data_IF_449443043550
#
_entry.id   IF_449443043550
#
_cell.length_a   1.000
_cell.length_b   1.000
_cell.length_c   1.000
_cell.angle_alpha   90.00
_cell.angle_beta   90.00
_cell.angle_gamma   90.00
#
_symmetry.space_group_name_H-M   'P 1'
#
loop_
_entity.id
_entity.type
_entity.pdbx_description
1 polymer ?
#
# COMPACT_ATOMS: atom_id res chain seq x y z
N UNK A 1 -13.69 47.29 9.81
CA UNK A 1 -13.54 47.46 11.39
C UNK A 1 -12.25 46.23 11.70
N UNK A 2 -11.51 46.95 12.02
CA UNK A 2 -10.37 45.98 12.46
C UNK A 2 -9.90 44.95 13.34
N UNK A 3 -10.47 43.82 12.66
CA UNK A 3 -9.75 42.80 13.96
C UNK A 3 -8.44 41.93 12.89
N UNK A 4 -7.45 43.05 13.12
CA UNK A 4 -5.93 42.54 13.28
C UNK A 4 -5.51 41.34 14.04
N UNK A 5 -5.09 41.00 13.96
CA UNK A 5 -3.67 40.16 15.32
C UNK A 5 -4.17 39.10 16.45
N UNK A 6 -4.18 37.54 16.28
CA UNK A 6 -3.46 36.88 17.40
C UNK A 6 -3.31 35.17 16.92
N UNK A 7 -3.02 34.66 15.85
CA UNK A 7 -2.99 33.18 15.41
C UNK A 7 -1.91 32.54 14.33
N UNK A 8 -1.69 33.52 13.94
CA UNK A 8 0.38 33.59 13.37
C UNK A 8 0.97 33.07 14.29
N UNK A 9 0.98 32.29 15.06
CA UNK A 9 1.69 31.33 15.55
C UNK A 9 1.65 30.57 14.49
N UNK A 10 2.77 30.46 13.70
CA UNK A 10 2.82 28.93 12.75
C UNK A 10 3.21 28.24 14.36
N UNK A 11 2.19 27.01 14.14
CA UNK A 11 2.45 25.46 14.60
C UNK A 11 4.02 25.12 14.66
N UNK A 12 4.54 25.70 15.17
CA UNK A 12 6.22 24.92 15.17
C UNK A 12 5.87 23.52 15.75
N UNK A 13 5.43 22.41 15.03
CA UNK A 13 5.87 21.36 14.75
C UNK A 13 7.17 20.53 15.40
N UNK A 14 8.37 21.41 15.22
CA UNK A 14 9.81 21.61 15.49
C UNK A 14 9.88 21.85 16.58
N UNK A 15 9.22 22.41 17.46
CA UNK A 15 9.62 22.47 19.12
C UNK A 15 9.83 21.06 19.98
N UNK A 16 9.39 19.87 19.41
CA UNK A 16 9.83 18.41 20.05
C UNK A 16 9.94 17.38 19.31
N UNK A 17 9.93 17.58 17.81
CA UNK A 17 10.07 16.07 17.31
C UNK A 17 11.38 16.59 15.92
N UNK A 18 12.28 16.79 15.94
CA UNK A 18 13.51 16.81 15.26
C UNK A 18 14.39 15.85 14.49
N UNK A 19 13.05 15.00 13.89
CA UNK A 19 13.51 14.05 12.97
C UNK A 19 13.60 14.44 11.50
N UNK A 20 14.56 13.89 11.21
CA UNK A 20 14.84 13.90 9.63
C UNK A 20 14.71 12.85 9.29
N UNK A 21 13.93 12.23 8.63
CA UNK A 21 13.90 10.71 8.21
C UNK A 21 14.34 10.77 7.18
N UNK A 22 15.25 9.97 6.51
CA UNK A 22 15.68 9.41 5.35
C UNK A 22 14.60 9.56 3.81
N UNK A 23 14.96 9.75 2.74
CA UNK A 23 14.04 9.45 1.84
C UNK A 23 12.88 8.51 1.83
N UNK A 24 13.35 7.40 1.59
CA UNK A 24 13.17 6.01 2.17
C UNK A 24 11.41 5.82 3.14
N UNK A 25 12.02 6.32 4.30
CA UNK A 25 11.16 6.34 5.41
C UNK A 25 9.92 7.61 5.62
N UNK A 26 10.53 8.59 4.49
CA UNK A 26 9.79 9.59 4.34
C UNK A 26 8.37 8.99 3.89
N UNK A 27 8.53 8.21 2.63
CA UNK A 27 7.47 7.69 1.90
C UNK A 27 6.75 6.86 2.61
N UNK A 28 6.71 6.35 3.51
CA UNK A 28 6.01 4.99 4.61
C UNK A 28 5.79 5.81 6.00
N UNK A 29 6.18 6.90 6.01
CA UNK A 29 5.92 8.30 7.29
C UNK A 29 4.44 8.60 6.65
N UNK A 30 4.46 9.19 5.61
CA UNK A 30 3.55 10.00 4.98
C UNK A 30 1.83 8.63 5.16
N UNK A 31 2.70 7.72 4.07
CA UNK A 31 1.33 6.93 4.45
C UNK A 31 1.09 6.02 5.69
N UNK A 32 2.03 6.13 6.47
CA UNK A 32 1.54 5.48 7.91
C UNK A 32 0.61 6.64 8.40
N UNK A 33 1.09 8.01 8.29
CA UNK A 33 0.03 8.96 8.95
C UNK A 33 -1.89 9.02 8.14
N UNK A 34 -1.25 9.03 6.65
CA UNK A 34 -2.73 8.66 6.28
C UNK A 34 -3.71 7.52 6.66
N UNK A 35 -3.28 6.67 7.57
CA UNK A 35 -4.05 5.44 7.56
C UNK A 35 -4.38 6.01 9.31
N UNK A 36 -3.95 6.35 9.91
CA UNK A 36 -3.68 6.57 11.37
C UNK A 36 -4.86 7.77 11.01
N UNK A 37 -4.85 8.92 10.69
CA UNK A 37 -6.13 10.17 10.65
C UNK A 37 -7.41 9.60 10.17
N UNK A 38 -7.59 8.41 8.94
CA UNK A 38 -8.59 7.60 8.12
C UNK A 38 -8.97 6.85 9.39
N UNK A 39 -8.77 6.32 10.26
CA UNK A 39 -8.81 5.14 11.30
C UNK A 39 -10.11 5.75 12.28
N UNK A 40 -9.57 7.10 12.74
CA UNK A 40 -10.67 7.40 13.73
C UNK A 40 -11.25 8.80 13.39
N UNK A 41 -10.96 9.21 11.88
CA UNK A 41 -12.25 9.88 11.06
C UNK A 41 -13.72 9.30 11.63
N UNK A 42 -13.85 8.25 11.74
CA UNK A 42 -15.00 7.26 12.22
C UNK A 42 -15.53 7.31 13.80
N UNK A 43 -14.24 7.61 14.38
CA UNK A 43 -14.57 7.80 16.10
C UNK A 43 -15.26 9.10 16.80
N UNK A 44 -14.45 9.90 16.01
CA UNK A 44 -14.76 11.36 16.41
C UNK A 44 -16.04 11.92 16.14
N UNK A 45 -16.69 12.35 17.34
CA UNK A 45 -17.55 13.42 17.28
C UNK A 45 -17.45 14.81 16.67
N UNK A 46 -17.27 15.28 15.33
CA UNK A 46 -16.64 16.42 15.01
C UNK A 46 -17.25 17.94 15.54
N UNK A 47 -18.06 17.68 16.56
CA UNK A 47 -18.45 19.31 17.53
C UNK A 47 -17.40 20.37 17.64
N UNK A 48 -16.19 20.05 17.77
CA UNK A 48 -14.96 20.89 18.35
C UNK A 48 -13.89 21.02 17.68
N UNK A 49 -13.52 21.69 17.10
CA UNK A 49 -12.42 22.20 15.87
C UNK A 49 -11.24 21.97 16.94
N UNK A 50 -11.26 22.08 17.87
CA UNK A 50 -9.97 21.95 19.34
C UNK A 50 -9.72 20.74 19.29
N UNK A 51 -10.72 19.66 19.51
CA UNK A 51 -10.55 17.99 19.84
C UNK A 51 -9.89 17.84 18.09
N UNK A 52 -10.21 17.87 17.36
CA UNK A 52 -9.72 17.96 15.87
C UNK A 52 -8.24 17.97 15.93
N UNK A 53 -7.82 19.08 16.29
CA UNK A 53 -6.62 19.64 16.21
C UNK A 53 -5.56 18.45 16.89
N UNK A 54 -6.04 18.47 18.61
CA UNK A 54 -5.18 17.53 19.64
C UNK A 54 -5.01 16.13 18.83
N UNK A 55 -6.01 15.31 18.40
CA UNK A 55 -6.30 13.87 17.72
C UNK A 55 -5.05 14.05 16.62
N UNK A 56 -5.37 15.11 15.07
CA UNK A 56 -3.66 15.31 14.44
C UNK A 56 -2.84 15.15 15.12
N UNK A 57 -2.69 15.93 16.15
CA UNK A 57 -1.39 16.29 16.81
C UNK A 57 -1.19 14.36 17.30
N UNK A 58 -1.90 13.76 18.31
CA UNK A 58 -1.35 12.62 18.21
C UNK A 58 -0.70 11.70 17.17
N UNK A 59 -1.69 11.70 16.08
CA UNK A 59 -1.49 10.41 15.12
C UNK A 59 -0.17 11.46 15.14
N UNK A 60 0.39 12.61 14.82
CA UNK A 60 1.69 12.56 14.00
C UNK A 60 2.58 12.17 15.16
N UNK A 61 2.71 12.13 16.27
CA UNK A 61 3.35 12.13 17.81
C UNK A 61 3.63 10.53 17.46
N UNK A 62 2.36 9.80 17.38
CA UNK A 62 2.43 8.27 17.09
C UNK A 62 3.46 7.58 15.76
N UNK A 63 2.74 8.54 14.58
CA UNK A 63 3.43 8.33 13.64
C UNK A 63 5.12 8.25 13.65
N UNK A 64 5.66 9.65 14.14
CA UNK A 64 6.91 9.78 14.10
C UNK A 64 7.63 8.79 15.47
N UNK A 65 6.65 8.08 16.81
CA UNK A 65 7.08 7.17 17.35
C UNK A 65 7.54 5.76 16.39
N UNK A 66 6.39 5.61 15.56
CA UNK A 66 6.81 4.16 14.33
C UNK A 66 8.24 4.58 13.78
N UNK A 67 8.20 5.58 13.19
CA UNK A 67 9.42 5.96 12.30
C UNK A 67 10.74 6.04 13.20
N UNK A 68 10.99 6.37 14.54
CA UNK A 68 11.61 6.52 15.41
C UNK A 68 12.45 5.30 15.93
N UNK A 69 11.25 4.27 16.10
CA UNK A 69 11.34 2.78 16.42
C UNK A 69 12.25 1.96 15.05
N UNK A 70 11.59 2.33 14.03
CA UNK A 70 12.52 1.78 12.36
C UNK A 70 13.61 2.30 12.79
N UNK A 71 14.20 3.44 12.85
CA UNK A 71 15.18 4.11 13.03
C UNK A 71 16.47 3.98 14.13
N UNK A 72 15.63 3.56 15.26
CA UNK A 72 16.35 3.01 16.40
C UNK A 72 16.74 1.66 16.03
N UNK A 73 16.27 1.10 15.46
CA UNK A 73 16.59 -0.51 15.70
C UNK A 73 17.20 -0.72 14.26
N UNK A 74 17.12 -0.03 13.20
CA UNK A 74 18.35 0.39 11.64
C UNK A 74 20.07 0.70 12.44
N UNK A 75 19.80 1.32 13.79
CA UNK A 75 21.07 1.75 14.35
C UNK A 75 22.32 0.48 14.39
N UNK A 76 21.57 -0.72 15.20
CA UNK A 76 21.98 -2.02 15.32
C UNK A 76 22.73 -2.79 13.93
N UNK A 77 22.52 -2.17 12.59
CA UNK A 77 23.18 -2.94 11.84
C UNK A 77 24.44 -2.29 11.56
N UNK A 78 25.19 -1.65 11.95
CA UNK A 78 26.28 -0.86 12.14
C UNK A 78 27.15 -0.29 10.75
N UNK A 79 26.09 -0.51 9.61
CA UNK A 79 27.02 0.40 8.27
C UNK A 79 25.90 1.19 8.00
N UNK A 80 26.05 2.36 7.42
CA UNK A 80 24.69 2.89 6.40
C UNK A 80 24.60 1.98 5.77
N UNK A 81 25.15 1.32 4.71
CA UNK A 81 24.29 0.68 3.52
C UNK A 81 23.35 -0.24 4.00
N UNK A 82 23.53 -1.39 5.35
CA UNK A 82 22.85 -1.92 6.37
C UNK A 82 21.53 -1.07 6.09
N UNK A 83 21.87 0.08 7.26
CA UNK A 83 20.55 1.06 7.54
C UNK A 83 19.83 1.41 6.32
N UNK A 84 20.52 1.87 5.18
CA UNK A 84 19.82 1.87 4.31
C UNK A 84 18.87 0.73 3.40
N UNK A 85 19.53 -0.15 3.28
CA UNK A 85 18.48 -1.79 2.68
C UNK A 85 17.65 -2.06 3.51
N UNK A 86 18.01 -1.67 5.06
CA UNK A 86 16.59 -1.79 6.07
C UNK A 86 15.54 -0.64 5.76
N UNK A 87 15.82 0.45 5.50
CA UNK A 87 14.72 1.44 5.17
C UNK A 87 14.14 1.00 3.82
N UNK A 88 14.60 0.75 2.88
CA UNK A 88 13.93 0.40 2.09
C UNK A 88 13.64 -0.57 1.95
N UNK A 89 13.62 -1.70 2.53
CA UNK A 89 12.90 -3.11 2.55
C UNK A 89 11.76 -2.38 3.51
N UNK A 90 11.48 -1.33 4.61
CA UNK A 90 10.50 -1.17 5.14
C UNK A 90 9.45 -0.24 4.36
N UNK A 91 9.94 0.45 3.10
CA UNK A 91 9.43 1.21 2.18
C UNK A 91 8.56 0.49 1.54
N UNK A 92 9.14 -0.70 1.07
CA UNK A 92 9.07 -1.59 0.10
C UNK A 92 7.37 -2.77 1.11
N UNK A 93 6.86 -2.38 2.29
CA UNK A 93 5.92 -2.59 2.74
C UNK A 93 4.29 -1.91 2.31
N UNK A 94 4.48 -2.74 1.41
CA UNK A 94 2.94 -2.37 0.14
C UNK A 94 1.72 -2.82 1.38
N UNK A 95 1.57 -3.67 2.23
CA UNK A 95 0.55 -3.94 3.25
C UNK A 95 -0.36 -2.80 3.30
N UNK A 96 0.40 -1.61 3.92
CA UNK A 96 -0.08 -0.26 4.48
C UNK A 96 -0.66 0.78 3.23
N UNK A 97 0.06 0.45 2.43
CA UNK A 97 -0.58 1.60 1.03
C UNK A 97 -1.30 0.64 0.54
N UNK A 98 -1.45 -1.02 0.85
CA UNK A 98 -2.72 -1.13 -0.37
C UNK A 98 -4.03 -0.78 0.78
N UNK A 99 -4.18 -0.48 2.05
CA UNK A 99 -5.20 -0.52 3.08
C UNK A 99 -5.38 1.20 2.52
N UNK A 100 -4.43 2.23 2.58
CA UNK A 100 -4.38 3.36 2.14
C UNK A 100 -5.01 3.73 0.88
N UNK A 101 -4.72 3.32 -0.03
CA UNK A 101 -5.52 3.12 -1.41
C UNK A 101 -7.12 3.11 -1.18
N UNK A 102 -7.23 2.05 -0.49
CA UNK A 102 -8.34 1.89 -0.40
C UNK A 102 -9.44 2.56 0.23
N UNK A 103 -9.08 3.08 1.28
CA UNK A 103 -9.80 4.67 2.43
C UNK A 103 -9.54 5.67 1.90
N UNK A 104 -8.62 5.91 0.58
CA UNK A 104 -8.69 7.03 -0.49
C UNK A 104 -9.19 6.99 -1.62
N UNK A 105 -9.91 5.93 -1.63
CA UNK A 105 -10.15 5.33 -2.76
C UNK A 105 -10.73 6.48 -3.97
N UNK A 106 -11.94 7.28 -3.38
CA UNK A 106 -12.07 8.55 -4.24
C UNK A 106 -11.21 9.51 -5.06
N UNK A 107 -9.98 9.70 -4.22
CA UNK A 107 -9.00 10.54 -3.96
C UNK A 107 -8.02 10.22 -5.50
N UNK A 108 -7.68 8.66 -5.67
CA UNK A 108 -6.94 8.27 -5.83
C UNK A 108 -7.47 7.73 -7.57
N UNK A 109 -9.01 7.20 -7.23
CA UNK A 109 -9.30 6.88 -8.66
C UNK A 109 -9.96 8.42 -9.42
N UNK A 110 -9.72 9.24 -8.95
CA UNK A 110 -10.09 10.68 -9.54
C UNK A 110 -8.73 11.00 -10.38
N UNK A 111 -7.47 11.24 -9.75
CA UNK A 111 -6.42 11.24 -9.92
C UNK A 111 -5.77 10.08 -10.92
N UNK A 112 -6.51 9.19 -11.23
CA UNK A 112 -5.90 8.14 -11.92
C UNK A 112 -6.52 7.91 -13.19
N UNK A 113 -8.13 8.81 -13.14
CA UNK A 113 -9.13 9.02 -14.40
C UNK A 113 -8.48 10.11 -14.93
N UNK A 114 -8.03 11.01 -14.39
CA UNK A 114 -7.12 12.42 -14.75
C UNK A 114 -5.93 11.85 -15.61
N UNK A 115 -5.31 10.88 -14.91
CA UNK A 115 -4.02 10.05 -15.82
C UNK A 115 -4.67 9.21 -17.12
N UNK A 116 -5.46 8.42 -17.06
CA UNK A 116 -6.42 7.94 -18.13
C UNK A 116 -6.15 9.25 -19.19
N UNK A 117 -7.01 9.65 -18.91
CA UNK A 117 -7.73 10.93 -20.18
C UNK A 117 -6.86 11.50 -20.58
N UNK A 118 -5.90 11.60 -19.87
CA UNK A 118 -4.85 12.59 -20.46
C UNK A 118 -3.55 11.72 -21.25
N UNK A 119 -3.60 10.70 -20.98
CA UNK A 119 -2.53 9.53 -21.55
C UNK A 119 -3.76 9.26 -22.89
N UNK A 120 -4.82 9.58 -23.26
CA UNK A 120 -5.81 8.92 -23.93
C UNK A 120 -6.05 7.79 -23.92
N UNK A 121 -6.02 6.60 -22.93
CA UNK A 121 -6.20 5.57 -22.78
C UNK A 121 -7.59 5.28 -22.27
N UNK A 122 -8.09 3.99 -23.24
CA UNK A 122 -9.41 3.33 -23.66
C UNK A 122 -10.02 3.33 -21.78
N UNK A 123 -10.96 3.61 -21.91
CA UNK A 123 -11.80 2.74 -20.65
C UNK A 123 -11.57 1.37 -20.08
N UNK A 124 -11.96 0.71 -19.17
CA UNK A 124 -11.71 -0.53 -18.83
C UNK A 124 -13.19 -0.73 -19.65
N UNK A 125 -13.19 -2.43 -19.87
CA UNK A 125 -14.61 -3.04 -20.47
C UNK A 125 -15.32 -2.89 -19.30
N UNK A 126 -17.00 -2.53 -19.43
CA UNK A 126 -17.71 -1.83 -18.81
C UNK A 126 -17.95 -3.79 -18.09
N UNK A 127 -17.69 -4.76 -18.54
CA UNK A 127 -18.23 -6.11 -17.98
C UNK A 127 -17.02 -6.47 -17.50
N UNK A 128 -15.78 -6.06 -17.05
CA UNK A 128 -14.60 -5.93 -16.38
C UNK A 128 -14.94 -6.54 -15.10
N UNK A 129 -15.29 -7.59 -14.33
CA UNK A 129 -15.44 -7.76 -12.74
C UNK A 129 -14.59 -7.33 -12.09
N UNK A 130 -14.19 -7.25 -10.38
CA UNK A 130 -13.55 -6.82 -9.52
C UNK A 130 -12.22 -7.83 -9.44
N UNK A 131 -13.06 -8.90 -9.96
CA UNK A 131 -12.13 -10.42 -9.88
C UNK A 131 -10.94 -10.62 -10.84
N UNK A 132 -11.90 -10.28 -12.42
CA UNK A 132 -11.21 -9.86 -13.48
C UNK A 132 -9.53 -9.21 -13.50
N UNK A 133 -10.27 -8.17 -13.15
CA UNK A 133 -9.03 -6.70 -12.88
C UNK A 133 -7.58 -7.19 -11.54
N UNK A 134 -8.52 -7.90 -10.78
CA UNK A 134 -7.38 -8.48 -9.99
C UNK A 134 -6.75 -9.48 -10.44
N UNK A 135 -7.10 -10.61 -11.49
CA UNK A 135 -6.52 -11.74 -11.54
C UNK A 135 -5.26 -10.70 -12.87
N UNK A 136 -5.98 -9.54 -13.48
CA UNK A 136 -4.84 -8.93 -14.58
C UNK A 136 -3.79 -8.31 -13.76
N UNK A 137 -4.06 -7.64 -12.28
CA UNK A 137 -3.06 -7.06 -11.70
C UNK A 137 -2.26 -8.11 -11.00
N UNK A 138 -2.59 -9.44 -10.98
CA UNK A 138 -1.42 -10.25 -10.61
C UNK A 138 -0.54 -11.20 -11.80
N UNK A 139 -0.88 -10.41 -13.11
CA UNK A 139 0.04 -10.73 -14.49
C UNK A 139 0.97 -9.88 -14.31
N UNK A 140 1.75 -10.06 -15.51
CA UNK A 140 3.73 -8.97 -15.28
C UNK A 140 2.72 -7.86 -16.30
N UNK A 141 3.86 -6.49 -15.57
CA UNK A 141 3.66 -5.54 -16.40
C UNK A 141 3.92 -5.93 -17.71
N UNK A 142 4.13 -4.60 -18.29
CA UNK A 142 5.15 -4.73 -19.67
C UNK A 142 6.60 -4.66 -19.31
N UNK A 143 7.71 -4.64 -18.38
CA UNK A 143 8.59 -4.87 -17.99
C UNK A 143 8.85 -6.36 -17.71
N UNK A 144 8.11 -6.94 -17.68
CA UNK A 144 8.02 -8.35 -16.72
C UNK A 144 9.14 -8.45 -15.52
N UNK A 145 9.60 -7.34 -14.98
CA UNK A 145 10.53 -7.26 -14.14
C UNK A 145 9.80 -7.37 -12.43
N UNK A 146 7.87 -6.98 -12.62
CA UNK A 146 7.10 -7.25 -11.51
C UNK A 146 6.05 -7.12 -11.92
N UNK A 147 4.91 -7.76 -10.82
CA UNK A 147 3.38 -7.44 -11.46
C UNK A 147 2.72 -6.65 -11.24
N UNK A 148 1.62 -6.20 -11.84
CA UNK A 148 1.11 -5.08 -12.23
C UNK A 148 0.66 -4.16 -10.62
N UNK A 149 0.11 -5.04 -10.11
CA UNK A 149 0.09 -4.63 -8.54
C UNK A 149 0.98 -4.71 -7.81
N UNK A 150 2.18 -4.85 -7.82
CA UNK A 150 3.01 -4.59 -7.49
C UNK A 150 3.74 -3.22 -7.54
N UNK A 151 3.67 -2.96 -9.29
CA UNK A 151 4.29 -1.90 -10.24
C UNK A 151 2.83 -0.48 -9.76
N UNK A 152 1.78 -1.07 -9.38
CA UNK A 152 0.98 0.25 -9.49
C UNK A 152 1.19 1.08 -7.97
N UNK A 153 1.32 -0.48 -6.35
CA UNK A 153 1.33 0.16 -5.38
C UNK A 153 3.19 0.96 -5.19
N UNK A 154 4.19 0.53 -5.93
CA UNK A 154 5.29 1.37 -5.86
C UNK A 154 4.79 2.68 -6.62
N UNK A 155 4.00 2.56 -7.40
CA UNK A 155 3.81 4.35 -8.14
C UNK A 155 3.22 5.03 -6.97
N UNK A 156 2.18 4.18 -5.98
CA UNK A 156 1.71 5.20 -4.73
C UNK A 156 2.08 5.41 -4.04
N UNK A 157 2.83 4.55 -3.16
CA UNK A 157 4.10 5.13 -2.01
C UNK A 157 4.64 5.94 -2.26
N UNK A 158 5.52 6.00 -3.72
CA UNK A 158 5.97 7.55 -3.96
C UNK A 158 5.66 8.40 -4.38
N UNK A 159 4.77 8.47 -5.40
CA UNK A 159 4.22 9.57 -5.97
C UNK A 159 2.72 9.75 -5.66
N UNK A 160 1.79 8.79 -5.05
CA UNK A 160 0.53 8.61 -4.42
C UNK A 160 -0.13 9.94 -4.76
N UNK A 161 0.08 11.34 -3.93
CA UNK A 161 -0.27 12.67 -3.91
C UNK A 161 0.44 13.77 -4.97
N UNK A 162 1.09 13.04 -5.89
CA UNK A 162 1.40 13.98 -6.89
C UNK A 162 1.02 13.28 -8.38
N UNK A 163 0.28 12.41 -8.37
CA UNK A 163 -0.15 11.90 -9.57
C UNK A 163 -0.71 13.03 -10.43
N UNK A 164 -1.47 13.85 -10.10
CA UNK A 164 -1.90 15.32 -10.87
C UNK A 164 -1.30 16.48 -10.53
N UNK A 165 -1.38 17.07 -11.10
CA UNK A 165 -0.93 18.48 -10.75
C UNK A 165 -1.81 20.00 -10.98
N UNK A 166 -1.93 20.76 -10.22
CA UNK A 166 -2.77 21.83 -10.79
C UNK A 166 -2.13 23.08 -11.11
N UNK A 167 -2.84 23.53 -12.24
CA UNK A 167 -1.99 24.74 -13.19
C UNK A 167 -2.27 25.66 -12.58
N UNK A 168 -1.66 27.08 -13.75
CA UNK A 168 -2.00 27.90 -13.28
C UNK A 168 -3.68 28.97 -12.92
N UNK A 169 -4.59 28.09 -14.01
CA UNK A 169 -5.94 28.27 -14.34
C UNK A 169 -6.41 27.70 -12.88
N UNK A 170 -6.26 27.05 -12.14
CA UNK A 170 -6.72 25.92 -11.20
C UNK A 170 -7.45 25.03 -11.33
N UNK A 171 -7.17 24.40 -12.75
CA UNK A 171 -7.18 22.69 -13.19
C UNK A 171 -6.64 21.70 -12.70
N UNK A 172 -6.84 20.57 -12.53
CA UNK A 172 -5.82 19.53 -12.67
C UNK A 172 -5.46 18.57 -13.88
N UNK A 173 -4.49 18.51 -13.93
CA UNK A 173 -3.27 17.94 -14.93
C UNK A 173 -2.78 16.85 -14.62
N UNK A 174 -2.19 15.83 -15.29
CA UNK A 174 -1.62 14.56 -15.63
C UNK A 174 -0.75 14.89 -14.95
N UNK A 175 0.37 14.62 -14.26
CA UNK A 175 1.59 14.61 -13.81
C UNK A 175 2.72 13.57 -14.28
N UNK A 176 1.71 12.56 -15.10
CA UNK A 176 2.52 11.60 -16.03
C UNK A 176 4.02 11.98 -16.49
N UNK A 177 4.05 12.63 -16.96
CA UNK A 177 5.46 12.88 -18.09
C UNK A 177 6.61 13.30 -16.59
N UNK A 178 6.24 14.19 -16.20
CA UNK A 178 7.43 14.54 -14.63
C UNK A 178 7.50 13.26 -14.14
N UNK A 179 6.51 12.61 -14.00
CA UNK A 179 6.99 11.16 -13.02
C UNK A 179 7.55 10.23 -13.48
N UNK A 180 7.86 10.47 -14.91
CA UNK A 180 7.91 9.08 -16.24
C UNK A 180 6.99 7.84 -15.81
N UNK A 181 5.96 7.90 -15.42
CA UNK A 181 5.03 6.85 -16.13
C UNK A 181 4.91 6.41 -17.52
N UNK A 182 4.76 5.23 -18.08
CA UNK A 182 4.34 4.56 -18.88
C UNK A 182 3.21 4.65 -18.82
N UNK A 183 2.62 3.89 -20.25
CA UNK A 183 0.82 3.61 -20.53
C UNK A 183 0.74 2.34 -19.83
N UNK A 184 1.38 1.70 -19.85
CA UNK A 184 1.57 0.07 -18.75
C UNK A 184 1.58 0.68 -17.45
N UNK A 185 1.65 1.48 -16.74
CA UNK A 185 1.78 1.93 -15.96
C UNK A 185 0.58 2.63 -15.20
N UNK A 186 0.10 3.40 -15.97
CA UNK A 186 -1.04 4.27 -16.27
C UNK A 186 -2.15 2.86 -16.16
N UNK A 187 -2.86 2.07 -17.28
CA UNK A 187 -3.11 1.08 -17.16
C UNK A 187 -3.13 -0.26 -15.80
N UNK A 188 -2.24 -0.20 -15.48
CA UNK A 188 -1.62 -0.74 -13.99
C UNK A 188 -2.65 -0.25 -12.58
N UNK A 189 -2.44 1.06 -12.82
CA UNK A 189 -3.10 2.13 -11.40
C UNK A 189 -4.95 1.67 -12.30
N UNK A 190 -5.19 1.90 -13.55
CA UNK A 190 -6.47 1.77 -13.62
C UNK A 190 -7.18 0.64 -13.57
N UNK A 191 -6.51 -0.52 -13.55
CA UNK A 191 -7.33 -1.97 -12.71
C UNK A 191 -7.41 -2.10 -11.58
N UNK A 192 -6.19 -0.80 -10.82
CA UNK A 192 -6.48 -0.84 -8.89
C UNK A 192 -7.70 -0.38 -8.96
N UNK A 193 -8.99 0.79 -9.60
CA UNK A 193 -9.80 1.29 -9.74
C UNK A 193 -11.11 0.38 -9.79
N UNK A 194 -10.77 -0.77 -10.44
CA UNK A 194 -11.91 -1.83 -10.79
C UNK A 194 -11.88 -2.89 -9.82
N UNK A 195 -11.35 -2.38 -8.21
CA UNK A 195 -11.17 -4.03 -7.12
C UNK A 195 -12.30 -3.55 -6.48
N UNK A 196 -13.15 -2.77 -6.47
CA UNK A 196 -13.92 -2.13 -5.63
C UNK A 196 -14.71 -3.33 -4.58
N UNK A 197 -14.80 -4.60 -5.09
CA UNK A 197 -15.70 -5.42 -4.18
C UNK A 197 -15.03 -5.42 -2.99
N UNK A 198 -13.39 -5.41 -2.80
CA UNK A 198 -13.07 -5.66 -1.40
C UNK A 198 -12.51 -3.97 -0.58
N UNK A 199 -12.66 -4.08 0.45
CA UNK A 199 -12.56 -3.07 1.37
C UNK A 199 -11.03 -2.84 1.83
N UNK A 200 -10.74 -2.20 3.14
CA UNK A 200 -9.23 -2.09 2.86
C UNK A 200 -8.65 -2.72 3.91
N UNK A 201 -9.28 -3.89 4.94
CA UNK A 201 -9.03 -4.95 5.63
C UNK A 201 -8.48 -5.73 4.55
N UNK A 202 -9.53 -6.13 3.68
CA UNK A 202 -9.22 -7.45 2.56
C UNK A 202 -8.36 -7.30 1.65
N UNK A 203 -7.94 -5.85 1.30
CA UNK A 203 -6.96 -5.45 0.47
C UNK A 203 -5.47 -5.98 0.70
N UNK A 204 -5.43 -5.18 2.41
CA UNK A 204 -4.38 -5.31 3.27
C UNK A 204 -4.18 -6.58 3.40
N UNK A 205 -4.79 -7.84 3.80
CA UNK A 205 -4.73 -9.48 4.29
C UNK A 205 -4.16 -9.93 3.28
N UNK A 206 -4.88 -9.61 2.02
CA UNK A 206 -4.25 -10.33 0.73
C UNK A 206 -3.04 -10.15 0.09
N UNK A 207 -2.33 -8.90 0.98
CA UNK A 207 -0.70 -9.07 0.80
C UNK A 207 0.02 -9.75 2.37
N UNK A 208 -0.77 -9.50 3.24
CA UNK A 208 -0.55 -9.87 4.28
C UNK A 208 -0.16 -11.65 4.44
N UNK A 209 -1.48 -12.17 3.66
CA UNK A 209 -1.52 -13.47 4.07
C UNK A 209 -0.85 -14.42 2.52
N UNK A 210 -1.57 -13.86 1.39
CA UNK A 210 -1.11 -14.44 0.46
C UNK A 210 0.09 -14.38 -0.74
N UNK A 211 0.51 -13.09 -0.11
CA UNK A 211 1.78 -12.86 -0.89
C UNK A 211 2.86 -13.31 0.16
N UNK A 212 3.08 -12.21 1.48
CA UNK A 212 4.19 -12.12 2.44
C UNK A 212 3.96 -13.74 3.11
N UNK A 213 2.76 -13.79 3.52
CA UNK A 213 2.61 -15.58 4.03
C UNK A 213 3.05 -16.63 3.61
N UNK A 214 3.11 -16.18 2.18
CA UNK A 214 3.67 -17.11 1.45
C UNK A 214 5.27 -17.88 1.11
N UNK A 215 5.98 -16.34 1.89
CA UNK A 215 7.47 -16.42 1.63
C UNK A 215 7.69 -16.82 3.45
N UNK A 216 9.21 -17.37 2.97
CA UNK A 216 9.95 -18.39 4.84
C UNK A 216 11.36 -18.55 4.12
N UNK A 217 11.95 -18.10 4.99
CA UNK A 217 13.28 -18.32 5.34
C UNK A 217 13.25 -20.09 5.54
N UNK A 218 14.54 -21.21 5.12
CA UNK A 218 14.55 -21.98 5.14
C UNK A 218 15.96 -21.92 5.90
N UNK A 219 16.17 -22.94 6.85
CA UNK A 219 17.70 -22.81 7.59
C UNK A 219 18.58 -24.01 6.83
N UNK A 220 19.64 -23.22 6.43
CA UNK A 220 20.66 -24.63 5.73
C UNK A 220 20.54 -26.11 6.03
N UNK A 221 20.35 -25.74 7.45
CA UNK A 221 20.63 -27.62 7.82
C UNK A 221 19.95 -28.03 9.15
N UNK A 222 18.55 -27.50 9.10
CA UNK A 222 17.71 -27.66 10.22
C UNK A 222 16.65 -29.19 9.44
N UNK A 223 16.97 -30.22 10.62
CA UNK A 223 16.33 -31.59 10.31
C UNK A 223 14.68 -31.28 11.01
N UNK A 224 14.62 -30.41 11.75
CA UNK A 224 13.35 -29.81 11.96
C UNK A 224 13.01 -28.38 11.28
N UNK A 225 11.79 -28.92 10.47
CA UNK A 225 11.01 -28.13 9.60
C UNK A 225 10.16 -26.69 9.95
N UNK A 226 11.19 -25.94 10.81
CA UNK A 226 10.58 -24.80 11.61
C UNK A 226 10.68 -23.66 10.36
N UNK A 227 9.71 -23.33 9.57
CA UNK A 227 9.30 -22.43 8.77
C UNK A 227 9.58 -20.86 9.53
N UNK A 228 10.38 -19.90 8.81
CA UNK A 228 10.95 -18.50 9.36
C UNK A 228 10.01 -17.92 8.94
N UNK A 229 8.82 -16.51 9.44
CA UNK A 229 8.36 -15.78 8.27
C UNK A 229 8.70 -14.38 8.83
N UNK A 230 10.00 -14.11 8.76
CA UNK A 230 10.49 -13.49 9.34
C UNK A 230 9.98 -11.52 8.79
N UNK A 231 9.85 -11.64 7.18
CA UNK A 231 9.13 -10.83 6.13
C UNK A 231 8.08 -10.56 6.80
N UNK A 232 7.34 -11.74 6.47
CA UNK A 232 6.10 -11.40 6.98
C UNK A 232 5.50 -10.79 8.71
N UNK A 233 6.02 -11.36 9.73
CA UNK A 233 6.31 -11.02 10.63
C UNK A 233 6.59 -9.68 10.88
N UNK A 234 7.97 -9.53 10.28
CA UNK A 234 8.52 -7.80 10.10
C UNK A 234 7.09 -6.70 9.52
N UNK A 235 7.01 -7.11 8.55
CA UNK A 235 6.01 -6.05 7.31
C UNK A 235 4.25 -6.28 8.36
N UNK A 236 3.91 -7.11 9.13
CA UNK A 236 2.69 -7.08 9.56
C UNK A 236 2.89 -6.49 11.37
N UNK A 237 3.94 -6.66 11.96
CA UNK A 237 4.19 -5.95 12.97
C UNK A 237 4.26 -4.35 12.55
N UNK A 238 4.89 -4.01 11.40
CA UNK A 238 4.75 -2.64 11.47
C UNK A 238 3.36 -1.91 10.62
N UNK A 239 2.73 -2.83 10.32
CA UNK A 239 1.17 -2.61 9.47
C UNK A 239 0.69 -2.42 10.58
N UNK A 240 0.59 -3.52 11.92
CA UNK A 240 -0.28 -3.62 13.04
C UNK A 240 -0.09 -2.02 14.06
N UNK A 241 1.43 -1.90 14.06
CA UNK A 241 1.30 -0.42 14.57
C UNK A 241 0.69 0.79 14.24
N UNK A 242 0.94 0.71 12.54
CA UNK A 242 0.29 1.92 11.83
C UNK A 242 -1.21 1.69 11.87
N UNK A 243 -1.94 0.74 12.11
CA UNK A 243 -3.78 0.33 12.25
C UNK A 243 -4.10 0.35 13.52
N UNK A 244 -3.10 -0.04 14.99
CA UNK A 244 -3.86 -0.09 16.10
C UNK A 244 -3.21 1.01 16.62
N UNK A 245 -4.07 1.76 16.85
CA UNK A 245 -4.35 3.01 17.44
C UNK A 245 -4.80 2.40 19.07
N UNK A 246 -4.16 1.88 19.36
CA UNK A 246 -3.70 1.85 21.24
C UNK A 246 -4.50 2.43 22.27
N UNK A 247 -5.67 2.62 22.60
CA UNK A 247 -6.49 3.97 24.10
C UNK A 247 -4.99 5.04 24.14
N UNK A 248 -5.80 6.32 23.97
CA UNK A 248 -5.38 7.20 24.21
C UNK A 248 -4.39 7.48 25.53
N UNK A 249 -3.98 6.12 26.66
CA UNK A 249 -3.40 6.03 27.75
C UNK A 249 -1.96 5.19 27.04
N UNK A 250 -1.95 4.85 26.06
CA UNK A 250 -0.63 3.90 26.50
C UNK A 250 0.81 5.14 25.96
N UNK A 251 1.39 5.02 27.12
CA UNK A 251 2.35 5.28 27.32
C UNK A 251 3.68 5.50 26.28
N UNK A 252 3.59 6.22 25.20
CA UNK A 252 4.09 5.88 24.11
C UNK A 252 5.80 5.71 24.12
N UNK A 253 6.55 5.38 25.57
CA UNK A 253 7.89 4.72 25.21
C UNK A 253 7.83 3.92 25.71
N UNK A 254 6.65 3.31 26.57
CA UNK A 254 6.67 2.26 26.43
C UNK A 254 6.23 1.01 25.59
N UNK A 255 5.14 1.92 24.02
CA UNK A 255 4.63 1.35 23.32
C UNK A 255 6.20 0.81 22.07
N UNK A 256 7.20 2.05 22.46
CA UNK A 256 8.20 1.62 21.48
C UNK A 256 8.89 0.47 21.81
N UNK A 257 9.23 0.53 23.17
CA UNK A 257 10.09 -0.41 23.71
C UNK A 257 9.66 -2.01 23.42
N UNK A 258 8.07 -2.16 23.57
CA UNK A 258 7.49 -3.31 23.21
C UNK A 258 7.88 -3.55 21.88
N UNK A 259 8.01 -2.95 20.91
CA UNK A 259 7.61 -3.05 19.49
C UNK A 259 9.50 -3.11 18.85
N UNK A 260 9.93 -2.45 19.74
CA UNK A 260 11.69 -2.23 19.07
C UNK A 260 12.30 -3.77 19.52
N UNK A 261 11.71 -4.49 20.60
CA UNK A 261 12.12 -6.22 20.98
C UNK A 261 11.62 -6.67 19.66
N UNK A 262 10.25 -6.61 19.17
CA UNK A 262 9.84 -7.22 18.40
C UNK A 262 10.60 -7.11 16.72
N UNK A 263 10.68 -5.92 15.96
CA UNK A 263 11.48 -5.48 15.14
C UNK A 263 13.03 -6.05 15.44
N UNK A 264 13.50 -5.84 16.26
CA UNK A 264 15.10 -6.64 16.11
C UNK A 264 14.51 -8.09 16.34
N UNK A 265 13.80 -8.69 17.04
CA UNK A 265 13.43 -10.15 16.73
C UNK A 265 13.58 -10.57 15.30
N UNK A 266 12.51 -10.10 14.51
CA UNK A 266 12.48 -10.36 13.14
C UNK A 266 13.97 -10.16 12.14
N UNK A 267 14.45 -8.84 12.25
CA UNK A 267 15.31 -8.52 11.54
C UNK A 267 16.75 -9.53 12.13
N UNK A 268 16.94 -9.67 13.82
CA UNK A 268 18.18 -10.82 13.62
C UNK A 268 17.31 -11.91 12.90
N UNK A 269 16.79 -12.60 12.93
CA UNK A 269 15.88 -13.53 12.33
C UNK A 269 16.64 -13.76 10.35
N UNK A 270 15.97 -12.34 9.73
CA UNK A 270 16.24 -12.12 8.72
C UNK A 270 18.33 -12.07 8.60
N UNK A 271 18.85 -11.97 9.47
CA UNK A 271 20.30 -11.75 9.49
C UNK A 271 20.63 -12.98 9.63
N UNK A 272 19.89 -14.15 9.99
CA UNK A 272 20.59 -15.71 9.69
C UNK A 272 20.28 -15.86 8.53
N UNK A 273 21.27 -16.82 8.30
CA UNK A 273 21.50 -17.02 6.83
C UNK A 273 20.37 -18.40 5.70
N UNK A 274 19.16 -17.95 6.32
CA UNK A 274 17.98 -18.80 5.88
C UNK A 274 18.09 -18.05 4.27
N UNK A 275 17.62 -19.16 3.42
CA UNK A 275 17.33 -18.91 2.13
C UNK A 275 15.83 -18.72 1.83
N UNK A 276 15.68 -17.72 1.37
CA UNK A 276 14.32 -16.83 1.38
C UNK A 276 13.86 -18.30 0.16
N UNK A 277 12.59 -18.59 0.20
CA UNK A 277 11.68 -19.40 -0.12
C UNK A 277 9.99 -19.17 -0.79
N UNK A 278 9.70 -20.06 -1.42
CA UNK A 278 7.70 -19.69 -1.48
C UNK A 278 7.14 -20.84 -1.13
N UNK A 279 6.04 -20.75 -0.36
CA UNK A 279 5.29 -22.56 -0.08
C UNK A 279 4.99 -22.66 -1.55
N UNK A 280 4.83 -23.70 -0.93
CA UNK A 280 3.92 -24.94 -2.56
C UNK A 280 2.58 -24.33 -1.85
N UNK A 281 1.81 -23.96 -1.07
CA UNK A 281 0.42 -23.87 -0.40
C UNK A 281 0.55 -22.04 -0.69
N UNK A 282 -0.15 -21.57 -0.77
CA UNK A 282 -0.56 -20.02 -0.97
C UNK A 282 -1.71 -20.52 0.52
N UNK A 283 -1.47 -19.09 0.97
CA UNK A 283 -1.89 -19.19 2.48
C UNK A 283 -3.08 -17.96 2.07
N UNK A 284 -4.01 -18.72 2.09
CA UNK A 284 -5.56 -18.03 1.77
C UNK A 284 -5.82 -16.88 2.34
N UNK A 285 -6.67 -15.74 1.68
CA UNK A 285 -7.27 -14.52 2.16
C UNK A 285 -8.58 -14.40 1.11
N UNK A 286 -9.33 -13.77 2.21
CA UNK A 286 -10.71 -13.46 1.59
C UNK A 286 -10.84 -13.15 -0.57
N UNK A 287 -9.56 -12.37 -0.72
CA UNK A 287 -9.51 -11.99 -1.80
C UNK A 287 -8.91 -13.38 -3.25
N UNK A 288 -8.36 -14.12 -2.32
CA UNK A 288 -7.47 -15.05 -3.03
C UNK A 288 -8.76 -16.01 -2.99
N UNK A 289 -9.05 -16.35 -2.33
CA UNK A 289 -10.23 -17.79 -2.28
C UNK A 289 -11.32 -16.76 -3.32
N UNK A 290 -11.36 -15.80 -3.43
CA UNK A 290 -12.82 -15.15 -4.32
C UNK A 290 -12.36 -15.38 -6.08
N UNK A 291 -10.94 -15.17 -6.30
CA UNK A 291 -9.93 -14.99 -7.33
C UNK A 291 -9.39 -16.67 -8.09
N UNK A 292 -9.47 -17.98 -7.32
CA UNK A 292 -8.75 -18.48 -7.31
C UNK A 292 -9.89 -19.98 -7.93
N UNK A 293 -10.57 -19.54 -8.19
CA UNK A 293 -12.30 -20.25 -9.21
C UNK A 293 -12.34 -19.86 -10.21
N UNK A 294 -11.51 -18.53 -10.59
CA UNK A 294 -12.13 -18.02 -11.92
C UNK A 294 -10.74 -19.13 -13.50
N UNK A 295 -11.98 -19.05 -14.06
CA UNK A 295 -11.27 -19.35 -15.68
C UNK A 295 -9.80 -19.32 -15.86
N UNK A 296 -9.50 -17.90 -15.76
CA UNK A 296 -8.39 -16.99 -15.70
C UNK A 296 -7.03 -17.50 -14.83
N UNK A 297 -7.60 -18.16 -14.00
CA UNK A 297 -6.24 -17.81 -13.04
C UNK A 297 -5.65 -19.19 -12.90
N UNK A 298 -4.34 -19.34 -11.91
CA UNK A 298 -3.25 -20.07 -11.88
C UNK A 298 -2.32 -20.02 -10.63
N UNK A 299 -2.73 -20.68 -10.10
CA UNK A 299 -1.37 -20.86 -8.89
C UNK A 299 -0.07 -20.59 -9.03
N UNK A 300 0.46 -21.23 -10.29
CA UNK A 300 1.47 -21.34 -10.70
C UNK A 300 1.65 -19.58 -11.49
N UNK A 301 1.05 -18.99 -12.18
CA UNK A 301 1.59 -17.56 -12.41
C UNK A 301 1.10 -16.98 -11.30
N UNK A 302 0.13 -17.23 -10.70
CA UNK A 302 0.40 -15.96 -9.08
C UNK A 302 1.56 -16.21 -8.48
N UNK A 303 2.18 -17.10 -8.43
CA UNK A 303 3.55 -17.72 -7.52
C UNK A 303 4.72 -16.95 -8.26
N UNK A 304 5.05 -17.00 -9.77
CA UNK A 304 5.72 -17.08 -10.58
C UNK A 304 6.08 -15.50 -11.08
N UNK A 305 4.80 -14.62 -10.86
CA UNK A 305 4.25 -13.53 -11.33
C UNK A 305 3.89 -12.32 -10.32
N UNK A 306 3.72 -12.56 -9.27
CA UNK A 306 3.36 -12.22 -7.93
C UNK A 306 4.60 -12.70 -6.98
N UNK A 307 4.66 -13.84 -6.23
CA UNK A 307 5.42 -13.87 -5.10
C UNK A 307 6.61 -13.79 -5.48
N UNK A 308 7.25 -14.35 -6.94
CA UNK A 308 8.64 -14.23 -7.03
C UNK A 308 9.06 -12.56 -7.55
N UNK A 309 8.12 -11.90 -7.85
CA UNK A 309 8.77 -10.83 -7.96
C UNK A 309 8.46 -9.56 -6.70
N UNK A 310 7.86 -10.15 -6.11
CA UNK A 310 7.95 -9.63 -4.19
C UNK A 310 9.39 -10.30 -3.68
N UNK A 311 9.61 -11.38 -4.17
CA UNK A 311 10.43 -12.09 -3.01
C UNK A 311 12.27 -11.48 -3.53
N UNK A 312 11.83 -11.19 -5.06
CA UNK A 312 13.27 -10.75 -5.86
C UNK A 312 13.86 -9.57 -4.96
N UNK A 313 13.30 -8.22 -4.82
CA UNK A 313 14.00 -7.13 -4.15
C UNK A 313 14.45 -7.23 -3.02
N UNK A 314 13.66 -8.43 -2.02
CA UNK A 314 13.53 -8.36 -0.60
C UNK A 314 15.22 -9.66 -0.53
N UNK A 315 15.48 -10.14 -1.50
CA UNK A 315 16.67 -11.12 -1.49
C UNK A 315 17.52 -10.27 -1.99
N UNK A 316 17.49 -9.06 -2.51
CA UNK A 316 18.91 -8.35 -2.82
C UNK A 316 18.84 -7.46 -1.17
N UNK A 317 18.13 -6.74 -0.84
CA UNK A 317 17.98 -5.98 0.66
C UNK A 317 18.37 -6.70 1.88
N UNK A 318 18.17 -7.80 2.17
CA UNK A 318 18.25 -9.15 2.91
C UNK A 318 19.59 -8.85 2.58
N UNK A 319 20.48 -9.31 1.59
CA UNK A 319 21.95 -9.91 1.60
C UNK A 319 22.85 -8.68 1.83
N UNK A 320 22.61 -7.51 1.54
CA UNK A 320 23.07 -6.16 2.05
C UNK A 320 23.17 -6.07 3.59
N UNK A 321 21.54 -6.73 4.12
CA UNK A 321 21.68 -6.18 5.85
C UNK A 321 22.48 -7.80 6.28
N UNK A 322 22.49 -8.43 5.81
CA UNK A 322 23.59 -10.17 6.05
C UNK A 322 25.01 -9.46 5.88
N UNK A 323 25.24 -8.37 5.22
CA UNK A 323 27.10 -7.80 4.88
C UNK A 323 27.33 -8.77 3.58
N UNK A 324 26.20 -9.99 2.98
CA UNK A 324 26.97 -10.60 1.80
C UNK A 324 26.72 -9.97 0.67
N UNK A 325 26.80 -8.67 0.77
CA UNK A 325 26.49 -7.87 -0.82
C UNK A 325 27.02 -6.39 -0.27
N UNK A 326 27.49 -5.64 -0.75
CA UNK A 326 27.25 -4.37 -0.79
C UNK A 326 27.08 -3.10 -1.77
N UNK A 327 26.42 -2.12 -1.34
CA UNK A 327 26.10 -1.31 -2.38
C UNK A 327 26.51 -0.65 -3.59
N UNK A 328 26.93 -0.79 -4.72
CA UNK A 328 27.61 -0.60 -5.75
C UNK A 328 26.87 0.64 -5.92
N UNK A 329 28.21 1.63 -5.80
CA UNK A 329 27.48 2.92 -5.63
C UNK A 329 27.14 3.72 -7.33
N UNK A 330 27.06 2.62 -8.06
CA UNK A 330 26.21 3.12 -9.61
C UNK A 330 24.35 3.04 -9.56
N UNK A 331 24.13 2.61 -8.45
CA UNK A 331 22.08 2.11 -8.34
C UNK A 331 21.79 3.66 -8.36
N UNK A 332 22.25 4.68 -8.42
CA UNK A 332 21.27 5.54 -7.88
C UNK A 332 20.90 6.20 -9.19
N UNK A 333 21.27 5.32 -10.50
CA UNK A 333 20.98 5.72 -11.82
C UNK A 333 19.42 4.74 -12.19
N UNK A 334 19.21 3.60 -11.60
CA UNK A 334 18.47 2.28 -11.75
C UNK A 334 17.35 2.48 -11.23
N UNK A 335 17.43 2.65 -9.78
CA UNK A 335 15.91 2.96 -9.62
C UNK A 335 14.92 4.15 -10.67
N UNK A 336 15.32 5.24 -11.63
CA UNK A 336 14.85 5.95 -12.43
C UNK A 336 14.54 6.02 -13.90
N UNK A 337 15.69 5.02 -14.67
CA UNK A 337 15.60 4.28 -15.70
C UNK A 337 15.73 3.10 -15.52
N UNK A 338 14.78 2.43 -16.46
CA UNK A 338 14.92 1.32 -17.79
C UNK A 338 13.78 0.73 -18.71
N UNK A 339 13.67 1.99 -19.55
CA UNK A 339 13.33 2.04 -20.81
C UNK A 339 14.72 1.75 -21.49
N UNK A 340 14.77 0.38 -22.05
CA UNK A 340 15.97 0.51 -23.33
C UNK A 340 17.11 0.46 -23.21
N UNK A 341 18.12 -1.25 -23.24
CA UNK A 341 18.96 -1.17 -24.10
C UNK A 341 19.12 -2.78 -24.16
N UNK A 342 18.99 -3.16 -25.81
CA UNK A 342 19.30 -4.13 -26.28
C UNK A 342 21.01 -4.79 -26.12
N UNK A 343 20.59 -6.07 -26.28
CA UNK A 343 21.29 -7.26 -26.87
C UNK A 343 22.60 -7.08 -26.25
N UNK A 344 22.88 -8.42 -25.38
CA UNK A 344 23.44 -10.25 -25.27
C UNK A 344 22.99 -10.95 -24.65
N UNK A 345 22.18 -11.92 -25.57
CA UNK A 345 21.84 -13.34 -25.06
C UNK A 345 23.22 -14.56 -24.49
N UNK A 346 22.88 -14.59 -23.50
CA UNK A 346 23.57 -15.76 -22.78
C UNK A 346 22.81 -16.84 -22.00
N UNK A 347 22.66 -17.80 -22.60
CA UNK A 347 21.45 -18.79 -22.35
C UNK A 347 22.06 -19.10 -20.93
N UNK A 348 21.82 -19.24 -19.85
CA UNK A 348 22.25 -20.56 -18.71
C UNK A 348 20.55 -20.89 -18.54
N UNK A 349 20.39 -22.70 -19.60
CA UNK A 349 19.43 -23.30 -19.22
C UNK A 349 19.96 -24.03 -17.73
N UNK A 350 19.11 -23.45 -16.45
CA UNK A 350 19.20 -24.72 -15.43
C UNK A 350 17.88 -24.58 -14.79
N UNK A 351 18.00 -26.10 -15.78
CA UNK A 351 16.44 -26.93 -15.10
C UNK A 351 15.41 -26.61 -13.69
N UNK A 352 14.38 -26.53 -14.31
CA UNK A 352 13.24 -26.57 -13.22
C UNK A 352 12.91 -28.19 -12.59
N UNK A 353 13.35 -28.82 -11.54
CA UNK A 353 12.51 -30.17 -11.24
C UNK A 353 11.68 -30.06 -10.19
N UNK A 354 11.72 -29.25 -9.20
CA UNK A 354 11.02 -29.26 -7.73
C UNK A 354 9.41 -28.96 -7.89
N UNK A 355 8.39 -28.99 -8.78
CA UNK A 355 7.42 -28.48 -8.36
C UNK A 355 6.48 -29.52 -8.92
N UNK A 356 6.86 -30.86 -9.21
CA UNK A 356 5.41 -32.15 -9.65
C UNK A 356 6.11 -33.06 -8.25
N UNK A 357 5.51 -33.23 -7.54
CA UNK A 357 4.55 -34.43 -7.06
C UNK A 357 3.18 -34.65 -6.27
N UNK A 358 2.63 -34.93 -7.51
CA UNK A 358 1.19 -34.61 -6.85
C UNK A 358 0.62 -36.00 -7.53
N UNK A 359 0.71 -36.89 -6.60
CA UNK A 359 -0.16 -38.43 -6.86
C UNK A 359 -0.62 -38.67 -5.67
N UNK A 360 -2.03 -39.27 -5.61
CA UNK A 360 -3.09 -39.79 -4.83
C UNK A 360 -3.73 -38.51 -3.85
N UNK A 361 -5.06 -38.43 -4.21
CA UNK A 361 -6.03 -38.52 -3.17
C UNK A 361 -7.31 -38.61 -4.28
N UNK A 362 -7.89 -39.55 -3.80
CA UNK A 362 -9.28 -40.10 -4.70
C UNK A 362 -10.54 -39.48 -4.32
N UNK A 363 -11.54 -39.34 -5.48
CA UNK A 363 -13.02 -38.90 -5.32
C UNK A 363 -14.01 -39.33 -4.40
N UNK A 364 -14.86 -38.73 -3.66
CA UNK A 364 -15.62 -39.44 -3.31
C UNK A 364 -17.04 -38.37 -3.42
N UNK A 365 -18.11 -38.87 -3.95
CA UNK A 365 -19.05 -38.41 -4.38
C UNK A 365 -19.73 -37.63 -2.72
N UNK A 366 -20.94 -36.62 -3.36
CA UNK A 366 -22.09 -37.15 -2.57
C UNK A 366 -22.89 -35.94 -3.57
N UNK A 367 -23.97 -36.95 -3.86
CA UNK A 367 -25.47 -35.95 -4.96
C UNK A 367 -26.07 -35.49 -4.77
N UNK A 368 -26.99 -34.72 -5.10
CA UNK A 368 -28.63 -34.28 -4.89
C UNK A 368 -29.28 -33.56 -4.01
N UNK A 369 -29.91 -32.58 -3.57
CA UNK A 369 -31.38 -32.42 -4.73
C UNK A 369 -32.25 -31.10 -4.57
N UNK A 370 -32.72 -31.18 -5.54
CA UNK A 370 -34.37 -30.47 -6.27
C UNK A 370 -34.75 -29.02 -5.63
N UNK A 371 -34.62 -28.26 -7.05
CA UNK A 371 -35.93 -27.46 -7.24
C UNK A 371 -37.06 -26.83 -6.76
N UNK A 372 -36.96 -25.66 -7.10
CA UNK A 372 -37.77 -24.75 -7.53
C UNK A 372 -38.77 -24.61 -6.46
N UNK A 373 -39.00 -22.71 -6.14
CA UNK A 373 -40.33 -22.48 -6.71
C UNK A 373 -40.32 -20.46 -6.59
N UNK A 374 -40.92 -19.94 -7.36
CA UNK A 374 -41.32 -18.64 -7.74
C UNK A 374 -41.93 -18.22 -6.85
N UNK A 375 -41.55 -16.65 -6.47
CA UNK A 375 -43.23 -15.24 -6.72
C UNK A 375 -42.66 -14.06 -7.25
N UNK A 376 -43.51 -13.74 -8.13
CA UNK A 376 -44.06 -12.24 -8.41
C UNK A 376 -43.17 -11.27 -7.61
N UNK A 377 -42.54 -10.07 -9.06
CA UNK A 377 -42.14 -8.93 -8.72
C UNK A 377 -43.64 -7.63 -8.56
N UNK A 378 -43.30 -6.49 -8.08
CA UNK A 378 -44.33 -5.34 -8.20
C UNK A 378 -43.59 -4.15 -8.55
N UNK A 379 -44.50 -3.11 -9.37
CA UNK A 379 -43.49 -2.50 -10.26
C UNK A 379 -42.80 -1.23 -9.28
N UNK A 380 -41.91 -0.57 -10.45
CA UNK A 380 -41.06 0.33 -10.36
C UNK A 380 -42.21 1.41 -10.17
N UNK A 381 -42.09 2.97 -9.77
CA UNK A 381 -42.16 4.19 -10.13
C UNK A 381 -43.28 5.05 -8.77
N UNK A 382 -42.20 4.95 -7.68
CA UNK A 382 -42.62 5.68 -6.32
C UNK A 382 -41.35 6.38 -5.91
N UNK A 383 -40.20 6.04 -5.89
CA UNK A 383 -39.32 6.37 -4.39
C UNK A 383 -38.58 7.95 -5.10
N UNK A 384 -38.84 8.48 -6.41
CA UNK A 384 -38.33 9.70 -6.45
C UNK A 384 -38.66 10.71 -5.84
N UNK A 385 -40.06 11.47 -5.29
CA UNK A 385 -40.70 11.83 -4.84
C UNK A 385 -40.58 11.97 -3.58
N UNK A 386 -40.03 11.27 -2.51
CA UNK A 386 -39.78 10.77 -1.29
C UNK A 386 -37.95 11.19 -1.07
N UNK A 387 -37.50 10.66 -1.81
CA UNK A 387 -36.07 11.68 -2.17
C UNK A 387 -35.67 12.55 -1.87
N UNK A 388 -36.95 13.66 -1.77
CA UNK A 388 -36.56 14.71 -1.97
C UNK A 388 -36.91 15.76 -0.90
N UNK A 389 -37.67 14.47 0.48
CA UNK A 389 -37.62 15.21 1.84
C UNK A 389 -36.74 16.08 2.27
N UNK A 390 -37.49 16.99 2.70
CA UNK A 390 -36.25 18.70 3.47
C UNK A 390 -35.36 18.21 4.01
N UNK A 391 -34.91 16.71 4.64
CA UNK A 391 -34.30 16.68 5.36
C UNK A 391 -33.04 16.21 4.72
N UNK A 392 -33.05 15.34 3.16
CA UNK A 392 -32.19 14.77 2.57
C UNK A 392 -31.30 15.67 1.47
N UNK A 393 -32.26 16.90 1.48
CA UNK A 393 -31.98 18.36 0.93
C UNK A 393 -30.24 19.15 1.83
N UNK A 394 -31.11 19.36 3.14
CA UNK A 394 -30.21 19.74 3.86
C UNK A 394 -29.07 19.01 4.34
N UNK A 395 -28.71 18.02 4.38
CA UNK A 395 -28.38 17.26 4.66
C UNK A 395 -27.09 17.15 3.56
N UNK A 396 -27.21 16.96 1.86
CA UNK A 396 -26.60 17.18 1.07
C UNK A 396 -26.09 18.53 0.85
N UNK A 397 -26.54 20.13 1.28
CA UNK A 397 -26.40 21.48 0.87
C UNK A 397 -25.25 21.40 2.54
N UNK A 398 -25.54 20.80 3.58
CA UNK A 398 -24.40 20.55 4.63
C UNK A 398 -23.05 20.05 4.19
N UNK A 399 -23.31 19.19 3.47
CA UNK A 399 -21.97 18.61 2.55
C UNK A 399 -21.29 19.27 1.97
N UNK A 400 -22.18 19.83 1.14
CA UNK A 400 -21.35 20.54 0.01
C UNK A 400 -20.50 21.69 0.60
N UNK A 401 -21.22 22.53 1.58
CA UNK A 401 -20.61 23.83 2.23
C UNK A 401 -19.29 23.30 3.01
N UNK A 402 -19.63 22.04 3.45
CA UNK A 402 -18.30 21.34 4.76
C UNK A 402 -17.13 21.14 3.54
N UNK A 403 -17.45 21.01 2.15
CA UNK A 403 -16.79 20.59 1.44
C UNK A 403 -15.98 21.66 0.69
N UNK A 404 -16.66 22.88 0.43
CA UNK A 404 -16.60 24.16 0.14
C UNK A 404 -15.23 24.57 1.01
N UNK A 405 -15.47 24.56 2.48
CA UNK A 405 -14.81 25.20 3.34
C UNK A 405 -13.71 24.45 3.33
N UNK A 406 -13.53 22.89 3.10
CA UNK A 406 -11.81 22.47 3.27
C UNK A 406 -10.84 22.40 1.70
N UNK A 407 -11.81 22.46 0.79
CA UNK A 407 -10.94 23.33 -0.19
C UNK A 407 -10.68 24.26 0.02
N UNK A 408 -11.25 25.39 0.47
CA UNK A 408 -10.88 27.32 1.00
C UNK A 408 -9.70 26.88 1.62
N UNK A 409 -9.41 26.07 2.56
CA UNK A 409 -8.24 26.07 3.47
C UNK A 409 -7.68 25.50 2.87
N UNK A 410 -7.57 24.48 2.26
CA UNK A 410 -5.99 23.80 1.73
C UNK A 410 -5.85 24.92 0.54
N UNK A 411 -6.81 25.44 -0.71
CA UNK A 411 -6.18 26.92 -1.22
C UNK A 411 -5.63 27.59 -1.23
N UNK A 412 -5.59 28.07 0.60
CA UNK A 412 -5.22 29.13 1.08
C UNK A 412 -3.85 28.56 1.95
N UNK A 413 -3.38 27.45 1.75
CA UNK A 413 -2.32 26.95 2.36
C UNK A 413 -1.19 26.49 1.99
N UNK A 414 -1.88 26.35 0.19
CA UNK A 414 -0.75 26.33 -1.01
C UNK A 414 0.03 27.09 -1.07
N UNK A 415 -0.43 28.39 -1.05
CA UNK A 415 0.53 29.70 -0.74
C UNK A 415 1.07 29.95 0.05
N UNK A 416 1.05 29.67 1.28
CA UNK A 416 1.58 29.37 1.96
C UNK A 416 3.07 28.79 2.34
N UNK A 417 3.46 27.73 1.84
CA UNK A 417 4.20 26.78 1.65
C UNK A 417 4.94 26.43 0.70
N UNK A 418 4.79 27.30 -0.41
CA UNK A 418 6.06 27.65 -1.42
C UNK A 418 7.19 28.21 -1.26
N UNK A 419 7.06 29.59 -0.48
CA UNK A 419 8.44 29.96 -0.23
C UNK A 419 9.72 29.43 1.00
N UNK A 420 8.85 28.49 1.37
CA UNK A 420 9.40 27.54 2.62
C UNK A 420 10.47 26.22 2.23
N UNK A 421 10.25 25.77 0.82
CA UNK A 421 10.70 24.95 -0.10
C UNK A 421 11.88 24.88 -0.57
N UNK A 422 12.34 26.55 -0.90
CA UNK A 422 13.17 27.27 -1.90
C UNK A 422 14.21 27.66 -0.99
N UNK A 423 14.76 27.47 0.40
CA UNK A 423 15.85 27.75 1.15
C UNK A 423 16.31 26.88 1.67
#
# INVERSE_FOLDING_TARGET
>A
MKIIDNSSRAFNLQEGINIKPPKAITNLENVITYIQISQKKYLADYNSKGKINTEIRNYLVRTYGIIDTIMEVAEELGSEDKKQAFYELMENNHIIMAGVYKIRNKFFNFAINVLCEKAGLPELDDKMTSEDAMIKLCELAESKNCSRLQRALDILVKHGDNLTIVDKDGEEQSNASNLKLTNDDIYSLQLLTKTNKWGATAFSEFLVCSVYGSIFGEAPCSTNNFLNYSIYNLYNIVFVMAVEGDDTNTDIEAYKKKNISKIKKYLNDLKNKNRLNIRSIIRPSVIYNDIKHYKNWSDIKFKTNVIKNYISPIKSLVSIIRGESSRTTNEEAQTSNSASSSLHEQKNNEIIQDVINTSNLKEEDITSLSVASSSSTPSDEQPIADFLNNNNLSIILITIAISIIILSIFGLYQNEIKPLMNN
#
